data_IF_388912397615
#
_entry.id   IF_388912397615
#
_cell.length_a   1.000
_cell.length_b   1.000
_cell.length_c   1.000
_cell.angle_alpha   90.00
_cell.angle_beta   90.00
_cell.angle_gamma   90.00
#
_symmetry.space_group_name_H-M   'P 1'
#
loop_
_entity.id
_entity.type
_entity.pdbx_description
1 polymer ?
#
# COMPACT_ATOMS: atom_id res chain seq x y z
N UNK A 1 8.93 -16.31 -15.49
CA UNK A 1 7.99 -15.69 -15.75
C UNK A 1 8.34 -14.24 -15.44
N UNK A 2 9.00 -13.29 -15.93
CA UNK A 2 9.67 -12.04 -15.38
C UNK A 2 8.56 -11.14 -15.39
N UNK A 3 8.64 -10.09 -14.43
CA UNK A 3 7.94 -8.97 -14.12
C UNK A 3 8.19 -7.86 -15.37
N UNK A 4 6.95 -7.48 -16.00
CA UNK A 4 7.43 -6.10 -16.55
C UNK A 4 8.26 -5.17 -15.65
N UNK A 5 9.44 -4.58 -16.15
CA UNK A 5 10.37 -3.72 -15.80
C UNK A 5 9.82 -2.11 -15.13
N UNK A 6 8.46 -2.28 -15.75
CA UNK A 6 7.56 -1.19 -15.38
C UNK A 6 6.28 -1.17 -14.67
N UNK A 7 6.23 -2.73 -14.41
CA UNK A 7 4.81 -2.76 -13.99
C UNK A 7 4.85 -4.17 -12.32
N UNK A 8 3.98 -3.75 -11.06
CA UNK A 8 4.50 -4.68 -10.17
C UNK A 8 2.66 -5.25 -9.98
N UNK A 9 2.60 -6.68 -10.42
CA UNK A 9 1.21 -6.86 -10.44
C UNK A 9 1.76 -8.24 -9.00
N UNK A 10 0.51 -8.00 -7.79
CA UNK A 10 0.93 -8.75 -6.86
C UNK A 10 -0.76 -9.34 -6.56
N UNK A 11 -0.85 -10.71 -6.26
CA UNK A 11 -2.18 -11.08 -5.88
C UNK A 11 -2.04 -12.09 -5.10
N UNK A 12 -2.84 -12.08 -3.87
CA UNK A 12 -2.71 -12.35 -2.25
C UNK A 12 -3.73 -12.87 -2.32
N UNK A 13 -4.29 -13.71 -1.48
CA UNK A 13 -5.66 -14.06 -0.52
C UNK A 13 -5.62 -14.00 0.96
N UNK A 14 -5.93 -12.91 1.23
CA UNK A 14 -6.35 -12.64 2.81
C UNK A 14 -7.25 -12.98 3.43
N UNK A 15 -7.03 -13.37 4.90
CA UNK A 15 -8.04 -14.16 5.27
C UNK A 15 -8.82 -13.00 6.49
N UNK A 16 -9.26 -12.37 5.68
CA UNK A 16 -10.45 -11.52 6.78
C UNK A 16 -11.42 -11.10 5.50
N UNK A 17 -12.35 -10.89 5.84
CA UNK A 17 -13.74 -10.10 4.72
C UNK A 17 -13.00 -8.68 4.15
N UNK A 18 -13.09 -8.58 2.55
CA UNK A 18 -12.84 -7.32 1.91
C UNK A 18 -13.41 -5.81 2.48
N UNK A 19 -14.26 -5.81 3.48
CA UNK A 19 -14.80 -4.43 3.95
C UNK A 19 -13.16 -4.90 5.53
N UNK A 20 -12.76 -5.28 6.03
CA UNK A 20 -11.78 -5.09 6.89
C UNK A 20 -10.86 -5.15 6.16
N UNK A 21 -10.43 -5.52 4.98
CA UNK A 21 -9.39 -5.37 4.34
C UNK A 21 -8.96 -4.08 4.23
N UNK A 22 -9.93 -3.91 3.29
CA UNK A 22 -10.28 -2.21 2.80
C UNK A 22 -9.90 -1.15 3.98
N UNK A 23 -10.75 -1.33 5.49
CA UNK A 23 -10.65 -0.71 6.50
C UNK A 23 -9.42 -0.46 7.14
N UNK A 24 -8.37 -1.31 6.93
CA UNK A 24 -6.83 -1.36 7.22
C UNK A 24 -6.20 -0.91 6.30
N UNK A 25 -6.36 -0.70 5.19
CA UNK A 25 -5.86 0.00 4.04
C UNK A 25 -6.49 1.97 4.29
N UNK A 26 -7.74 2.32 4.63
CA UNK A 26 -8.21 3.55 4.73
C UNK A 26 -7.91 4.20 5.61
N UNK A 27 -7.88 3.14 7.12
CA UNK A 27 -8.10 4.47 8.44
C UNK A 27 -6.45 4.44 8.74
N UNK A 28 -6.25 5.92 8.72
CA UNK A 28 -4.72 6.12 9.02
C UNK A 28 -4.08 5.62 10.45
N UNK A 29 -4.86 5.10 11.84
CA UNK A 29 -4.17 4.36 12.85
C UNK A 29 -3.94 2.82 12.35
N UNK A 30 -4.91 2.30 11.74
CA UNK A 30 -4.78 1.14 10.96
C UNK A 30 -3.58 0.39 10.27
N UNK A 31 -3.41 1.69 9.07
CA UNK A 31 -2.42 1.59 8.12
C UNK A 31 -1.35 1.89 8.67
N UNK A 32 -0.83 2.61 9.59
CA UNK A 32 0.28 2.44 10.70
C UNK A 32 0.66 1.35 10.89
N UNK A 33 -0.17 0.39 11.54
CA UNK A 33 0.09 -0.68 11.32
C UNK A 33 1.30 -1.55 11.02
N UNK A 34 0.93 -1.40 9.50
CA UNK A 34 1.38 -2.39 8.57
C UNK A 34 2.09 -1.72 7.81
N UNK A 35 2.30 -0.41 6.90
CA UNK A 35 2.73 0.40 6.74
C UNK A 35 3.97 0.12 6.77
N UNK A 36 5.17 -0.16 5.27
CA UNK A 36 6.56 -0.15 5.44
C UNK A 36 6.99 -1.50 5.93
N UNK A 37 8.02 -2.35 5.03
CA UNK A 37 8.23 -3.38 4.58
C UNK A 37 9.44 -3.83 5.84
N UNK A 38 9.80 -4.66 6.57
CA UNK A 38 10.62 -5.03 7.44
C UNK A 38 10.70 -4.15 8.62
N UNK A 39 11.63 -3.42 9.38
CA UNK A 39 12.00 -2.61 10.26
C UNK A 39 11.29 -1.65 10.19
N UNK A 40 11.10 -0.72 9.11
CA UNK A 40 10.40 0.46 8.19
C UNK A 40 8.92 0.51 8.98
N UNK A 41 8.83 1.72 10.17
CA UNK A 41 7.81 2.04 11.00
C UNK A 41 7.01 3.61 10.04
N UNK A 42 5.66 3.35 10.49
CA UNK A 42 4.97 4.65 9.73
C UNK A 42 4.25 5.38 10.78
N UNK A 43 5.45 6.03 11.95
CA UNK A 43 4.46 7.54 12.78
C UNK A 43 3.81 7.81 12.06
N UNK A 44 3.38 8.42 11.12
CA UNK A 44 2.46 9.59 11.06
C UNK A 44 1.58 9.08 9.64
N UNK A 45 0.26 8.97 9.23
CA UNK A 45 0.05 8.82 8.17
C UNK A 45 -1.71 9.68 7.99
N UNK A 46 -1.58 10.59 6.83
CA UNK A 46 -2.81 11.36 7.12
C UNK A 46 -3.57 10.74 5.44
N UNK A 47 -5.05 10.89 5.69
CA UNK A 47 -5.45 10.14 4.95
C UNK A 47 -6.71 11.34 4.19
N UNK A 48 -7.42 11.37 3.42
CA UNK A 48 -8.38 12.18 3.01
C UNK A 48 -9.30 11.28 2.01
N UNK A 49 -9.97 10.68 2.76
CA UNK A 49 -10.44 9.65 1.55
C UNK A 49 -11.73 10.10 0.74
N UNK A 50 -11.78 10.23 -0.62
CA UNK A 50 -12.22 11.02 -1.14
C UNK A 50 -11.47 11.13 -2.66
N UNK A 51 -12.31 10.73 -3.64
CA UNK A 51 -11.62 11.61 -4.97
C UNK A 51 -10.91 12.64 -4.65
N UNK A 52 -9.56 12.77 -5.50
CA UNK A 52 -9.22 13.79 -5.83
C UNK A 52 -8.71 14.05 -4.41
N UNK A 53 -8.92 13.36 -3.00
CA UNK A 53 -8.48 13.60 -1.58
C UNK A 53 -6.84 12.74 -1.59
N UNK A 54 -5.88 13.95 -0.75
CA UNK A 54 -4.41 13.87 -0.67
C UNK A 54 -4.22 12.76 0.33
N UNK A 55 -3.31 11.96 0.70
CA UNK A 55 -2.83 11.63 1.52
C UNK A 55 -1.23 11.61 1.69
N UNK A 56 -0.89 11.06 2.54
CA UNK A 56 1.11 11.46 3.18
C UNK A 56 1.25 10.16 3.85
N UNK A 57 2.42 9.13 4.16
CA UNK A 57 2.90 8.58 5.08
C UNK A 57 4.26 9.15 4.93
N UNK A 58 4.21 8.94 6.44
CA UNK A 58 5.73 9.15 7.05
C UNK A 58 6.52 7.24 7.13
N UNK A 59 7.46 7.28 6.65
CA UNK A 59 8.02 5.88 6.44
C UNK A 59 9.14 5.82 7.63
N UNK A 60 9.32 5.57 8.33
CA UNK A 60 10.65 5.54 9.37
C UNK A 60 11.90 4.78 9.10
N UNK A 61 13.09 4.43 8.87
CA UNK A 61 13.74 3.74 8.90
C UNK A 61 14.28 3.45 10.28
N UNK A 62 15.21 2.11 10.56
CA UNK A 62 15.89 1.99 11.79
C UNK A 62 16.99 3.30 11.98
N UNK A 63 17.81 3.74 11.06
CA UNK A 63 18.41 4.57 10.85
C UNK A 63 18.38 5.57 10.01
N UNK A 64 18.91 6.80 9.59
CA UNK A 64 18.29 7.71 8.43
C UNK A 64 17.15 8.38 8.93
N UNK A 65 16.96 9.53 7.53
CA UNK A 65 16.10 10.32 7.48
C UNK A 65 14.62 9.86 6.89
N UNK A 66 13.35 9.94 7.31
CA UNK A 66 12.55 9.53 6.92
C UNK A 66 12.15 9.54 5.47
N UNK A 67 11.45 8.58 5.22
CA UNK A 67 11.15 8.64 3.40
C UNK A 67 9.63 8.63 3.75
N UNK A 68 8.88 10.38 2.71
CA UNK A 68 7.82 10.30 2.79
C UNK A 68 7.20 10.51 1.68
N UNK A 69 6.27 9.80 1.29
CA UNK A 69 5.44 9.26 0.65
C UNK A 69 3.79 10.39 0.68
N UNK A 70 3.39 10.55 -0.97
CA UNK A 70 2.36 11.50 -1.20
C UNK A 70 1.76 11.37 -2.33
N UNK A 71 0.42 11.19 -2.34
CA UNK A 71 -0.41 11.47 -3.34
C UNK A 71 -1.88 11.48 -2.91
N UNK A 72 -2.59 11.57 -4.57
CA UNK A 72 -4.24 11.93 -4.39
C UNK A 72 -4.60 10.77 -5.04
N UNK A 73 -6.21 10.74 -3.94
CA UNK A 73 -6.87 9.46 -4.49
C UNK A 73 -7.97 9.64 -5.89
N UNK A 74 -7.73 8.68 -7.12
CA UNK A 74 -8.35 9.11 -8.28
C UNK A 74 -9.86 8.15 -8.63
N UNK A 75 -9.50 6.99 -7.40
CA UNK A 75 -11.30 6.47 -7.40
C UNK A 75 -11.24 5.44 -6.01
N UNK A 76 -12.60 6.27 -4.99
CA UNK A 76 -12.58 5.57 -4.03
C UNK A 76 -14.01 4.75 -4.26
N UNK A 77 -14.20 3.45 -4.50
CA UNK A 77 -14.87 2.67 -4.30
C UNK A 77 -15.47 1.43 -3.28
N UNK A 78 -15.78 1.98 -2.28
CA UNK A 78 -15.88 1.34 -0.67
C UNK A 78 -16.39 -0.07 -0.97
N UNK A 79 -16.31 -1.16 -0.70
CA UNK A 79 -14.97 -1.61 0.23
C UNK A 79 -14.10 -2.92 -1.55
N UNK A 80 -14.68 -2.03 -2.70
CA UNK A 80 -14.29 -2.81 -4.26
C UNK A 80 -13.51 -2.42 -4.66
N UNK A 81 -12.48 -1.10 -4.35
CA UNK A 81 -11.61 -0.62 -5.40
C UNK A 81 -10.99 0.62 -4.63
N UNK A 82 -9.42 0.75 -4.84
CA UNK A 82 -8.94 2.06 -4.59
C UNK A 82 -7.65 2.33 -5.67
N UNK A 83 -7.70 3.65 -6.46
CA UNK A 83 -7.09 3.89 -7.36
C UNK A 83 -6.26 5.38 -6.87
N UNK A 84 -5.25 5.17 -6.70
CA UNK A 84 -4.17 6.39 -5.92
C UNK A 84 -3.05 6.33 -7.00
N UNK A 85 -2.64 8.01 -6.91
CA UNK A 85 -0.80 8.01 -7.02
C UNK A 85 -0.09 8.09 -6.14
N UNK A 86 1.22 7.96 -6.50
CA UNK A 86 2.21 7.69 -5.57
C UNK A 86 3.31 8.51 -6.12
N UNK A 87 3.84 9.19 -5.04
CA UNK A 87 5.01 10.22 -5.27
C UNK A 87 5.74 10.17 -4.05
N UNK A 88 7.29 9.90 -4.33
CA UNK A 88 8.36 10.23 -3.19
C UNK A 88 8.25 11.72 -2.56
N UNK A 89 8.14 12.33 -1.97
CA UNK A 89 8.20 13.76 -1.80
C UNK A 89 10.15 13.48 -1.21
N UNK A 90 10.68 12.41 -0.37
CA UNK A 90 11.79 12.54 0.31
C UNK A 90 12.61 11.03 -0.07
N UNK A 91 13.56 10.59 0.18
CA UNK A 91 13.94 9.75 -0.13
C UNK A 91 14.53 9.73 -1.22
N UNK A 92 15.59 8.23 -1.76
CA UNK A 92 16.16 7.81 -2.68
C UNK A 92 16.14 7.78 -4.16
N UNK A 93 14.26 7.66 -3.90
CA UNK A 93 13.32 7.70 -5.48
C UNK A 93 12.95 8.89 -5.53
N UNK A 94 13.20 10.41 -4.45
CA UNK A 94 12.26 11.16 -5.03
C UNK A 94 12.82 12.16 -5.59
N UNK A 95 12.27 11.77 -6.72
CA UNK A 95 12.87 12.91 -7.96
C UNK A 95 11.59 13.53 -8.75
N UNK A 96 10.55 13.61 -8.10
CA UNK A 96 9.32 14.44 -8.56
C UNK A 96 8.82 13.29 -9.65
N UNK A 97 8.97 12.03 -10.21
CA UNK A 97 8.09 11.41 -10.72
C UNK A 97 7.10 10.82 -10.08
N UNK A 98 5.59 10.50 -11.00
CA UNK A 98 4.23 9.90 -9.94
C UNK A 98 4.12 8.47 -10.90
N UNK A 99 3.43 7.81 -10.00
CA UNK A 99 3.23 6.32 -10.40
C UNK A 99 1.64 6.40 -9.94
N UNK A 100 1.57 5.09 -10.40
CA UNK A 100 -0.37 4.73 -9.99
C UNK A 100 -0.26 3.48 -9.41
N UNK A 101 -1.00 3.18 -8.41
CA UNK A 101 -1.68 2.25 -8.25
C UNK A 101 -3.03 1.38 -7.64
N UNK A 102 -3.35 0.57 -8.18
CA UNK A 102 -4.32 0.20 -7.89
C UNK A 102 -4.86 -1.08 -7.57
N UNK A 103 -5.95 -0.67 -6.38
CA UNK A 103 -6.13 -2.20 -5.61
C UNK A 103 -7.44 -2.48 -5.64
N UNK A 104 -7.74 -4.03 -5.88
CA UNK A 104 -9.03 -4.44 -5.36
C UNK A 104 -9.23 -5.78 -4.91
N UNK A 105 -9.81 -5.13 -4.14
CA UNK A 105 -10.72 -5.86 -3.17
C UNK A 105 -11.71 -7.08 -3.62
N UNK A 106 -11.26 -8.42 -3.62
CA UNK A 106 -12.47 -8.85 -4.27
C UNK A 106 -13.18 -9.76 -3.20
N UNK A 107 -14.28 -10.11 -3.14
CA UNK A 107 -15.11 -10.75 -2.15
C UNK A 107 -14.87 -12.24 -2.26
N UNK A 108 -14.47 -13.03 -1.38
CA UNK A 108 -14.63 -14.12 -1.52
C UNK A 108 -15.00 -15.02 -0.24
N UNK A 109 -15.87 -14.00 0.54
CA UNK A 109 -16.80 -14.56 1.78
C UNK A 109 -15.70 -14.31 3.03
N UNK A 110 -15.54 -14.78 3.75
CA UNK A 110 -14.68 -14.43 4.94
C UNK A 110 -13.04 -14.45 4.45
N UNK A 111 -12.88 -14.50 3.35
CA UNK A 111 -11.61 -13.77 2.65
C UNK A 111 -11.96 -12.95 1.77
N UNK A 112 -10.61 -11.96 1.28
CA UNK A 112 -10.62 -11.40 0.00
C UNK A 112 -9.21 -12.05 -0.82
N UNK A 113 -9.25 -12.01 -2.19
CA UNK A 113 -8.80 -11.49 -2.88
C UNK A 113 -8.22 -10.30 -3.43
N UNK A 114 -6.67 -10.11 -2.88
CA UNK A 114 -6.30 -8.69 -2.88
C UNK A 114 -5.53 -8.81 -4.59
N UNK A 115 -5.89 -7.85 -5.28
CA UNK A 115 -5.25 -7.75 -6.59
C UNK A 115 -4.50 -6.36 -6.66
N UNK A 116 -3.37 -5.89 -6.49
CA UNK A 116 -2.48 -4.89 -6.51
C UNK A 116 -1.94 -4.86 -7.64
N UNK A 117 -1.96 -3.71 -8.34
CA UNK A 117 -1.08 -3.16 -9.66
C UNK A 117 0.21 -1.82 -9.32
N UNK A 118 1.05 -1.62 -9.47
CA UNK A 118 1.83 -0.35 -9.57
C UNK A 118 2.46 -0.06 -10.57
N UNK A 119 1.89 0.57 -10.91
CA UNK A 119 2.59 0.92 -12.94
C UNK A 119 3.14 2.58 -12.78
N UNK A 120 3.56 2.84 -13.60
CA UNK A 120 3.78 4.19 -14.50
C UNK A 120 5.36 4.90 -13.24
N UNK A 121 6.02 3.74 -13.02
CA UNK A 121 6.98 4.71 -12.29
C UNK A 121 8.17 4.23 -13.19
N UNK A 122 9.11 5.57 -13.26
CA UNK A 122 10.46 5.05 -14.17
C UNK A 122 11.43 3.84 -14.03
N UNK A 123 11.37 3.79 -15.47
CA UNK A 123 12.36 2.37 -15.66
C UNK A 123 13.48 2.35 -14.57
N UNK A 124 14.32 3.70 -14.55
CA UNK A 124 15.23 3.64 -13.70
C UNK A 124 15.17 3.20 -12.18
N UNK A 125 13.63 3.02 -11.72
CA UNK A 125 13.08 2.59 -10.55
C UNK A 125 13.42 1.00 -10.57
N UNK A 126 13.22 0.60 -11.55
CA UNK A 126 12.86 -0.82 -11.54
C UNK A 126 12.17 -1.82 -10.37
N UNK A 127 10.92 -2.39 -11.12
CA UNK A 127 10.11 -3.64 -10.40
C UNK A 127 10.30 -3.75 -9.16
N UNK A 128 11.71 -4.63 -9.28
CA UNK A 128 12.20 -5.24 -8.10
C UNK A 128 11.85 -4.74 -6.55
N UNK A 129 12.53 -2.73 -6.40
CA UNK A 129 12.55 -2.58 -4.69
C UNK A 129 10.76 -2.16 -4.47
N UNK A 130 10.05 -1.82 -5.82
CA UNK A 130 8.51 -1.89 -5.31
C UNK A 130 8.01 -3.06 -5.07
N UNK A 131 8.34 -4.43 -5.97
CA UNK A 131 7.73 -5.61 -5.39
C UNK A 131 8.53 -5.97 -3.98
N UNK A 132 9.49 -5.65 -3.22
CA UNK A 132 9.57 -6.03 -2.23
C UNK A 132 9.49 -5.30 -1.02
N UNK A 133 9.08 -3.66 -1.00
CA UNK A 133 8.10 -2.97 -0.34
C UNK A 133 6.73 -3.84 -0.25
N UNK A 134 6.40 -3.64 -1.14
CA UNK A 134 4.76 -4.38 -1.30
C UNK A 134 4.47 -5.73 -0.34
N UNK A 135 5.61 -6.78 -0.87
CA UNK A 135 5.38 -8.16 -0.50
C UNK A 135 5.83 -8.19 1.10
N UNK A 136 6.74 -6.97 1.56
CA UNK A 136 6.91 -6.89 3.07
C UNK A 136 6.14 -6.10 3.62
N UNK A 137 4.79 -5.45 3.46
CA UNK A 137 3.79 -4.45 3.84
C UNK A 137 2.86 -5.28 4.17
N UNK A 138 2.43 -6.37 2.62
CA UNK A 138 1.41 -7.19 3.52
C UNK A 138 1.89 -7.99 3.91
N UNK A 139 2.74 -8.78 4.20
CA UNK A 139 3.73 -9.87 5.28
C UNK A 139 2.94 -8.80 6.52
N UNK A 140 2.87 -7.67 6.76
CA UNK A 140 2.79 -7.42 7.87
C UNK A 140 1.10 -6.97 7.87
N UNK A 141 0.21 -6.90 6.73
CA UNK A 141 -1.24 -6.77 7.25
C UNK A 141 -2.24 -8.17 7.36
N UNK A 142 -1.22 -9.25 6.67
CA UNK A 142 -2.12 -10.55 6.94
C UNK A 142 -1.41 -10.96 8.58
N UNK A 143 -0.47 -10.72 9.14
CA UNK A 143 -0.05 -10.55 10.37
C UNK A 143 -1.20 -10.21 11.12
N UNK A 144 -1.37 -8.23 11.16
CA UNK A 144 -2.45 -7.81 11.68
C UNK A 144 -3.98 -8.30 11.39
N UNK A 145 -4.08 -8.90 10.55
CA UNK A 145 -5.36 -9.40 10.23
C UNK A 145 -5.38 -10.77 10.64
N UNK A 146 -4.46 -11.57 10.79
CA UNK A 146 -4.41 -12.99 11.87
C UNK A 146 -4.99 -12.88 13.32
N UNK A 147 -4.29 -11.74 13.73
CA UNK A 147 -4.44 -11.16 14.92
C UNK A 147 -5.58 -10.62 15.29
N UNK A 148 -6.55 -10.13 14.65
CA UNK A 148 -7.90 -9.43 14.68
C UNK A 148 -8.76 -10.95 15.10
N UNK A 149 -8.63 -12.01 13.99
CA UNK A 149 -9.33 -13.53 14.10
C UNK A 149 -9.26 -13.77 15.37
N UNK A 150 -7.82 -13.90 16.30
CA UNK A 150 -7.25 -14.40 17.27
C UNK A 150 -8.27 -13.86 18.55
N UNK A 151 -8.32 -12.56 18.34
CA UNK A 151 -8.80 -11.54 19.69
C UNK A 151 -10.39 -11.41 19.18
N UNK A 152 -11.07 -12.04 17.96
CA UNK A 152 -12.38 -11.82 18.01
C UNK A 152 -13.13 -12.78 18.61
#
# INVERSE_FOLDING_TARGET
MTDDPGRVEIVRTIDAPRARVFHAWTDPAELRRWWGPGEFRCPEAEIDLRPNGAYRLVMQPTAGDPFVLAGTYREVTPPERLVYTWRWETGPAADGSESLVTVEFRDRGEQTELVLVHTEFPESHGAAPYRMGWDGGLDKLEQLLAQSHVDA
#
